data_IF_861265794724
#
_entry.id   IF_861265794724
#
_cell.length_a   1.000
_cell.length_b   1.000
_cell.length_c   1.000
_cell.angle_alpha   90.00
_cell.angle_beta   90.00
_cell.angle_gamma   90.00
#
_symmetry.space_group_name_H-M   'P 1'
#
loop_
_entity.id
_entity.type
_entity.pdbx_description
1 polymer ?
#
# COMPACT_ATOMS: atom_id res chain seq x y z
N UNK A 1 -32.52 3.87 21.45
CA UNK A 1 -30.77 3.70 21.65
C UNK A 1 -30.33 4.91 21.02
N UNK A 2 -30.74 5.71 20.31
CA UNK A 2 -30.48 7.01 19.28
C UNK A 2 -29.39 8.31 19.63
N UNK A 3 -29.91 9.05 20.88
CA UNK A 3 -29.56 10.00 21.31
C UNK A 3 -28.10 10.58 21.15
N UNK A 4 -26.98 9.56 21.14
CA UNK A 4 -25.93 9.96 21.06
C UNK A 4 -25.79 10.04 20.03
N UNK A 5 -25.93 9.79 18.69
CA UNK A 5 -25.21 9.99 17.41
C UNK A 5 -25.92 11.85 17.04
N UNK A 6 -26.94 12.00 17.38
CA UNK A 6 -27.43 13.38 17.25
C UNK A 6 -26.17 14.49 17.80
N UNK A 7 -25.82 14.47 18.98
CA UNK A 7 -25.32 14.69 19.59
C UNK A 7 -23.49 15.01 18.89
N UNK A 8 -23.42 13.69 18.46
CA UNK A 8 -21.99 13.98 17.51
C UNK A 8 -21.64 14.30 16.10
N UNK A 9 -22.92 14.31 15.55
CA UNK A 9 -23.31 15.17 14.29
C UNK A 9 -23.13 16.54 14.71
N UNK A 10 -23.61 17.32 15.40
CA UNK A 10 -23.58 18.96 16.24
C UNK A 10 -22.08 18.94 16.26
N UNK A 11 -21.30 18.60 16.39
CA UNK A 11 -20.38 18.67 17.13
C UNK A 11 -19.18 19.24 15.65
N UNK A 12 -18.23 19.94 15.66
CA UNK A 12 -17.31 20.74 14.91
C UNK A 12 -16.64 19.49 14.71
N UNK A 13 -15.84 18.79 13.62
CA UNK A 13 -14.72 18.04 13.43
C UNK A 13 -13.42 18.68 14.53
N UNK A 14 -13.14 18.02 15.43
CA UNK A 14 -11.82 18.54 15.75
C UNK A 14 -11.30 18.09 15.25
N UNK A 15 -10.42 18.46 13.64
CA UNK A 15 -9.01 17.26 12.72
C UNK A 15 -7.67 17.29 14.05
N UNK A 16 -7.78 15.92 14.41
CA UNK A 16 -6.87 15.90 15.00
C UNK A 16 -5.08 16.60 14.05
N UNK A 17 -4.81 17.33 14.55
CA UNK A 17 -3.67 17.97 13.87
C UNK A 17 -2.40 16.94 15.03
N UNK A 18 -1.84 16.07 13.76
CA UNK A 18 -1.02 15.05 14.38
C UNK A 18 0.38 15.87 14.47
N UNK A 19 0.41 16.77 15.28
CA UNK A 19 1.86 17.10 16.10
C UNK A 19 2.54 16.29 16.18
N UNK A 20 3.38 15.99 15.54
CA UNK A 20 4.97 15.36 15.53
C UNK A 20 5.71 15.97 16.40
N UNK A 21 5.36 16.02 17.80
CA UNK A 21 6.33 16.44 18.21
C UNK A 21 7.20 15.81 18.64
N UNK A 22 8.45 15.38 18.83
CA UNK A 22 10.26 14.80 19.05
C UNK A 22 9.65 15.26 20.65
N UNK A 23 9.89 14.36 21.14
CA UNK A 23 9.70 15.19 22.79
C UNK A 23 11.27 15.00 22.91
N UNK A 24 11.67 16.07 23.44
CA UNK A 24 12.78 16.09 23.85
C UNK A 24 12.82 15.24 25.34
N UNK A 25 13.99 14.53 25.52
CA UNK A 25 14.50 13.54 26.57
C UNK A 25 15.11 14.78 27.57
N UNK A 26 15.16 14.88 28.40
CA UNK A 26 15.69 15.78 29.18
C UNK A 26 15.30 17.17 29.25
N UNK A 27 15.36 18.20 29.97
CA UNK A 27 15.32 19.54 29.83
C UNK A 27 14.23 20.44 30.28
N UNK A 28 14.34 20.91 31.60
CA UNK A 28 13.26 22.04 31.86
C UNK A 28 12.44 22.68 30.79
N UNK A 29 11.04 22.98 30.59
CA UNK A 29 10.18 23.31 29.97
C UNK A 29 10.23 24.74 30.15
N UNK A 30 10.58 26.04 29.65
CA UNK A 30 10.04 27.13 30.33
C UNK A 30 8.91 27.50 29.78
N UNK A 31 7.55 26.65 30.04
CA UNK A 31 6.13 26.65 29.45
C UNK A 31 5.73 27.78 30.56
N UNK A 32 5.16 28.52 30.35
CA UNK A 32 4.50 29.48 31.22
C UNK A 32 3.25 28.67 32.21
N UNK A 33 2.39 27.89 31.65
CA UNK A 33 1.86 26.68 32.15
C UNK A 33 3.17 25.53 32.34
N UNK A 34 2.86 25.02 33.62
CA UNK A 34 3.68 23.34 34.20
C UNK A 34 2.24 22.62 33.87
N UNK A 35 2.71 21.37 32.99
CA UNK A 35 1.91 20.38 33.43
C UNK A 35 2.21 19.76 35.51
N UNK A 36 0.27 19.91 35.18
CA UNK A 36 -0.18 19.20 36.71
C UNK A 36 0.35 17.59 36.89
N UNK A 37 0.53 16.95 36.05
CA UNK A 37 1.32 16.00 36.45
C UNK A 37 2.30 15.39 35.16
N UNK A 38 3.78 15.68 35.87
CA UNK A 38 4.96 15.64 35.32
C UNK A 38 4.55 14.14 34.58
N UNK A 39 4.99 13.90 33.12
CA UNK A 39 5.27 12.90 32.37
C UNK A 39 6.79 12.74 31.80
N UNK A 40 7.53 11.83 31.26
CA UNK A 40 7.30 10.25 32.10
C UNK A 40 7.00 10.10 33.53
N UNK A 41 6.60 9.44 34.49
CA UNK A 41 6.71 8.72 35.92
C UNK A 41 7.87 8.37 35.87
N UNK A 42 8.79 8.41 37.02
CA UNK A 42 9.85 7.43 37.24
C UNK A 42 9.33 6.24 37.72
N UNK A 43 9.85 5.26 37.01
CA UNK A 43 9.57 3.90 36.56
C UNK A 43 10.44 3.02 37.82
N UNK A 44 11.48 3.75 38.07
CA UNK A 44 12.35 3.39 39.79
C UNK A 44 12.06 3.33 41.00
N UNK A 45 10.79 4.56 41.15
CA UNK A 45 10.05 4.55 42.58
C UNK A 45 8.48 3.80 42.19
N UNK A 46 8.40 3.22 41.23
CA UNK A 46 7.24 2.25 40.81
C UNK A 46 6.72 0.71 41.66
N UNK A 47 5.76 0.83 42.54
CA UNK A 47 5.86 -0.76 42.82
C UNK A 47 5.47 -1.93 41.44
N UNK A 48 6.34 -2.29 41.73
CA UNK A 48 5.92 -3.65 40.47
C UNK A 48 4.53 -3.81 39.98
N UNK A 49 3.67 -4.14 40.77
CA UNK A 49 2.37 -3.76 40.12
C UNK A 49 1.79 -2.85 39.85
N UNK A 50 2.17 -1.52 39.81
CA UNK A 50 1.74 -0.74 39.01
C UNK A 50 2.45 -0.41 37.71
N UNK A 51 3.71 -0.85 37.62
CA UNK A 51 4.57 -1.13 36.54
C UNK A 51 3.81 -2.21 35.58
N UNK A 52 3.13 -3.38 36.31
CA UNK A 52 2.76 -3.99 34.81
C UNK A 52 1.23 -3.54 34.98
N UNK A 53 0.77 -3.00 35.53
CA UNK A 53 -0.58 -1.92 35.14
C UNK A 53 -0.43 -1.28 34.02
N UNK A 54 0.91 0.09 33.94
CA UNK A 54 1.10 0.47 32.82
C UNK A 54 1.04 -0.50 31.48
N UNK A 55 2.19 -1.65 31.78
CA UNK A 55 2.51 -2.16 30.41
C UNK A 55 1.32 -2.56 30.01
N UNK A 56 0.42 -3.22 30.56
CA UNK A 56 -0.80 -3.77 30.14
C UNK A 56 -1.62 -2.97 29.52
N UNK A 57 -1.67 -1.47 30.15
CA UNK A 57 -2.53 -0.64 29.54
C UNK A 57 -1.60 -0.03 27.98
N UNK A 58 -0.39 0.02 27.89
CA UNK A 58 0.31 0.24 26.98
C UNK A 58 0.04 -0.26 25.48
N UNK A 59 0.46 -2.00 26.43
CA UNK A 59 0.32 -2.92 25.07
C UNK A 59 -1.33 -3.27 24.57
N UNK A 60 -2.43 -2.98 25.33
CA UNK A 60 -3.20 -2.54 24.92
C UNK A 60 -3.63 -1.07 23.90
N UNK A 61 -2.78 -0.10 24.17
CA UNK A 61 -3.11 1.15 23.81
C UNK A 61 -2.15 0.74 22.20
N UNK A 62 -1.01 0.35 21.91
CA UNK A 62 -0.34 -0.11 20.86
C UNK A 62 -1.19 -0.90 20.12
N UNK A 63 -1.81 -2.24 20.60
CA UNK A 63 -2.73 -3.10 20.22
C UNK A 63 -4.15 -2.14 19.11
N UNK A 64 -4.29 -1.69 19.62
CA UNK A 64 -5.94 -0.68 19.59
C UNK A 64 -5.00 0.08 18.06
N UNK A 65 -4.20 1.30 18.46
CA UNK A 65 -3.08 1.79 17.30
C UNK A 65 -2.57 1.14 16.09
N UNK A 66 -2.08 -0.12 16.30
CA UNK A 66 -1.50 -0.90 15.28
C UNK A 66 -2.83 -1.92 15.12
N UNK A 67 -3.96 -1.98 15.00
CA UNK A 67 -5.64 -2.07 14.71
C UNK A 67 -5.72 -1.35 13.39
N UNK A 68 -4.75 -1.26 12.03
CA UNK A 68 -5.05 -0.76 10.99
C UNK A 68 -6.12 -1.38 10.41
N UNK A 69 -7.40 -0.65 9.82
CA UNK A 69 -8.06 -0.90 8.84
C UNK A 69 -7.92 -1.29 8.04
N UNK A 70 -7.66 -3.37 7.75
CA UNK A 70 -6.97 -4.30 7.04
C UNK A 70 -8.13 -3.78 5.85
N UNK A 71 -9.36 -3.95 6.08
CA UNK A 71 -10.54 -3.90 5.10
C UNK A 71 -10.38 -2.28 4.58
N UNK A 72 -10.33 -1.09 4.75
CA UNK A 72 -10.00 -0.11 3.85
C UNK A 72 -8.49 -0.31 3.07
N UNK A 73 -7.60 -0.72 3.65
CA UNK A 73 -6.58 -1.10 3.22
C UNK A 73 -6.49 -2.28 1.75
N UNK A 74 -7.58 -3.06 1.75
CA UNK A 74 -8.12 -3.72 0.44
C UNK A 74 -8.66 -3.35 0.03
N UNK A 75 -9.81 -2.32 0.32
CA UNK A 75 -10.77 -1.59 -0.64
C UNK A 75 -10.07 -0.84 -1.46
N UNK A 76 -8.68 0.14 -1.14
CA UNK A 76 -7.72 0.63 -2.00
C UNK A 76 -7.02 0.26 -2.44
N UNK A 77 -6.50 -0.53 -2.59
CA UNK A 77 -5.62 -1.71 -3.55
C UNK A 77 -7.03 -2.36 -4.71
N UNK A 78 -7.54 -3.08 -4.12
CA UNK A 78 -9.19 -2.68 -5.10
C UNK A 78 -9.36 -1.81 -6.21
N UNK A 79 -9.44 -0.51 -5.54
CA UNK A 79 -9.81 0.65 -6.18
C UNK A 79 -8.42 1.25 -7.22
N UNK A 80 -7.13 0.90 -6.92
CA UNK A 80 -6.35 1.10 -7.60
C UNK A 80 -6.14 0.08 -8.74
N UNK A 81 -6.45 -0.97 -8.49
CA UNK A 81 -6.50 -2.36 -8.75
C UNK A 81 -7.15 -1.96 -10.46
N UNK A 82 -8.32 -1.34 -10.33
CA UNK A 82 -9.01 -1.61 -10.98
C UNK A 82 -9.22 -0.34 -11.79
N UNK A 83 -8.70 0.79 -11.50
CA UNK A 83 -8.09 1.88 -12.33
C UNK A 83 -6.97 1.46 -13.02
N UNK A 84 -6.11 0.72 -12.56
CA UNK A 84 -5.29 0.51 -13.78
C UNK A 84 -5.65 -0.98 -14.86
N UNK A 85 -6.11 -1.28 -14.21
CA UNK A 85 -6.57 -2.34 -15.37
C UNK A 85 -7.77 -2.09 -16.68
N UNK A 86 -8.43 -0.76 -15.95
CA UNK A 86 -8.83 0.20 -17.18
C UNK A 86 -8.08 0.43 -18.15
N UNK A 87 -7.10 1.23 -17.57
CA UNK A 87 -6.08 1.69 -18.15
C UNK A 87 -5.52 1.06 -19.00
N UNK A 88 -4.84 -0.10 -18.77
CA UNK A 88 -4.31 -1.42 -19.37
C UNK A 88 -5.21 -1.46 -20.54
N UNK A 89 -6.72 -2.40 -20.12
CA UNK A 89 -7.55 -2.52 -20.98
C UNK A 89 -7.34 -1.50 -22.51
N UNK A 90 -7.83 -0.25 -22.02
CA UNK A 90 -7.81 0.98 -22.98
C UNK A 90 -6.68 1.11 -23.60
N UNK A 91 -5.31 1.08 -23.29
CA UNK A 91 -4.60 1.21 -23.90
C UNK A 91 -4.18 -0.43 -24.95
N UNK A 92 -4.12 -1.70 -24.32
CA UNK A 92 -4.05 -2.53 -24.90
C UNK A 92 -4.67 -3.24 -25.80
N UNK A 93 -5.88 -3.04 -25.34
CA UNK A 93 -6.95 -4.29 -25.83
C UNK A 93 -7.92 -3.47 -26.96
N UNK A 94 -8.18 -2.14 -26.14
CA UNK A 94 -9.43 -1.59 -26.70
C UNK A 94 -9.18 -0.80 -28.43
N UNK A 95 -9.85 -1.28 -29.17
CA UNK A 95 -9.84 -1.15 -30.75
C UNK A 95 -10.39 0.31 -31.03
N UNK A 96 -9.93 1.16 -31.13
CA UNK A 96 -10.63 2.50 -31.64
C UNK A 96 -10.85 2.99 -33.07
N UNK A 97 -11.89 2.80 -33.69
CA UNK A 97 -12.52 2.69 -35.18
C UNK A 97 -12.14 3.78 -35.74
N UNK A 98 -11.25 4.42 -35.73
CA UNK A 98 -10.29 5.47 -36.33
C UNK A 98 -9.12 4.75 -37.09
N UNK A 99 -9.08 5.41 -38.19
CA UNK A 99 -7.87 4.30 -39.00
C UNK A 99 -6.71 4.17 -38.71
N UNK A 100 -6.16 4.98 -37.73
CA UNK A 100 -4.46 5.40 -37.36
C UNK A 100 -4.75 5.05 -35.12
N UNK A 101 -4.66 3.65 -35.38
CA UNK A 101 -4.76 3.26 -34.10
C UNK A 101 -3.59 4.31 -32.87
N UNK A 102 -3.57 5.12 -31.82
CA UNK A 102 -3.23 5.64 -31.50
C UNK A 102 -1.89 5.01 -30.32
N UNK A 103 -2.02 4.24 -30.13
CA UNK A 103 -1.40 3.14 -29.15
C UNK A 103 -0.77 1.96 -29.61
N UNK A 104 -0.81 1.44 -30.83
CA UNK A 104 -0.08 0.18 -31.44
C UNK A 104 1.26 0.07 -30.91
N UNK A 105 2.07 1.34 -31.26
CA UNK A 105 3.46 1.05 -31.04
C UNK A 105 3.82 0.42 -29.37
N UNK A 106 3.03 1.21 -28.86
CA UNK A 106 3.35 0.48 -27.69
C UNK A 106 2.63 -0.84 -27.27
N UNK A 107 1.58 -1.40 -27.81
CA UNK A 107 1.39 -2.64 -27.63
C UNK A 107 2.13 -3.71 -28.41
N UNK A 108 2.76 -3.30 -29.70
CA UNK A 108 4.01 -4.31 -30.33
C UNK A 108 5.28 -3.92 -29.36
N UNK A 109 6.10 -3.11 -28.86
CA UNK A 109 6.83 -3.13 -27.40
C UNK A 109 6.25 -4.10 -26.31
N UNK A 110 4.86 -3.99 -26.22
CA UNK A 110 4.70 -4.84 -24.75
C UNK A 110 4.57 -6.44 -24.85
N UNK A 111 3.91 -6.40 -26.57
CA UNK A 111 4.08 -8.08 -26.66
C UNK A 111 5.40 -8.69 -27.55
N UNK A 112 6.14 -8.12 -27.91
CA UNK A 112 7.64 -8.06 -28.11
C UNK A 112 8.25 -7.86 -27.12
N UNK A 113 8.29 -7.17 -25.63
CA UNK A 113 9.11 -7.48 -24.42
C UNK A 113 8.41 -8.69 -23.64
N UNK A 114 7.36 -8.95 -24.12
CA UNK A 114 6.24 -10.07 -23.02
C UNK A 114 6.87 -11.66 -24.11
N UNK A 115 6.74 -11.70 -24.93
CA UNK A 115 7.38 -12.65 -26.35
C UNK A 115 8.46 -12.91 -26.21
N UNK A 116 9.36 -11.85 -26.01
CA UNK A 116 11.14 -12.57 -25.63
C UNK A 116 11.24 -13.16 -24.34
N UNK A 117 10.76 -13.08 -23.33
CA UNK A 117 10.90 -13.44 -21.73
C UNK A 117 10.52 -14.51 -22.38
N UNK A 118 9.95 -15.43 -23.15
CA UNK A 118 9.06 -16.62 -22.84
C UNK A 118 10.08 -17.87 -24.49
N UNK A 119 10.48 -17.24 -25.53
CA UNK A 119 10.90 -18.12 -26.63
C UNK A 119 11.84 -18.13 -26.86
N UNK A 120 13.40 -18.15 -25.65
CA UNK A 120 14.58 -18.29 -26.23
C UNK A 120 14.94 -19.81 -26.03
N UNK A 121 13.88 -20.64 -25.13
CA UNK A 121 13.43 -22.06 -25.37
C UNK A 121 13.32 -22.69 -26.52
N UNK A 122 12.72 -22.26 -27.36
CA UNK A 122 12.41 -23.38 -28.79
C UNK A 122 13.07 -23.41 -29.87
N UNK A 123 13.79 -22.18 -30.49
CA UNK A 123 14.70 -22.28 -31.86
C UNK A 123 16.14 -23.09 -31.80
N UNK A 124 16.43 -23.94 -30.89
CA UNK A 124 17.70 -24.84 -30.76
C UNK A 124 17.59 -26.09 -31.38
N UNK A 125 16.12 -26.27 -32.45
CA UNK A 125 16.22 -28.00 -32.71
C UNK A 125 15.55 -27.80 -34.26
N UNK A 126 15.88 -27.08 -34.68
CA UNK A 126 15.95 -27.76 -36.65
C UNK A 126 16.98 -26.96 -37.41
N UNK A 127 18.28 -28.72 -37.66
CA UNK A 127 19.00 -28.96 -38.41
C UNK A 127 18.43 -28.71 -39.89
N UNK A 128 18.67 -28.49 -40.88
CA UNK A 128 18.61 -28.78 -42.34
C UNK A 128 19.74 -28.63 -42.86
N UNK A 129 19.37 -30.69 -43.34
CA UNK A 129 20.19 -31.00 -44.46
C UNK A 129 19.36 -32.75 -44.66
N UNK A 130 18.89 -32.77 -45.39
CA UNK A 130 18.88 -33.98 -46.37
C UNK A 130 18.26 -33.73 -47.73
N UNK A 131 19.56 -33.60 -49.01
CA UNK A 131 19.69 -33.59 -50.07
C UNK A 131 18.63 -34.15 -50.38
N UNK A 132 17.58 -33.77 -51.60
CA UNK A 132 17.38 -34.30 -52.78
C UNK A 132 17.64 -35.53 -53.46
N UNK A 133 17.44 -36.79 -53.33
CA UNK A 133 17.98 -37.84 -54.04
C UNK A 133 16.67 -38.02 -55.31
N UNK A 134 17.30 -37.14 -56.46
CA UNK A 134 16.78 -37.25 -58.14
C UNK A 134 16.80 -38.54 -58.59
N UNK A 135 16.04 -39.38 -58.43
CA UNK A 135 16.15 -40.81 -59.47
C UNK A 135 14.96 -40.77 -60.62
N UNK A 136 15.38 -40.68 -61.91
CA UNK A 136 15.22 -40.92 -63.20
C UNK A 136 14.94 -42.45 -63.35
N UNK A 137 13.89 -43.25 -63.38
CA UNK A 137 13.51 -43.97 -64.76
C UNK A 137 12.10 -44.98 -64.59
#
# INVERSE_FOLDING_TARGET
MFPTLVRRLAGKPVTPSIRNTQIPLAGDHSSRYKPKKVWPPDFSQLTEKEKFRFERRYKRRVKLATARPRWDKLVRLAQLSSVTFVLVYSVLFMDWETEKQPFQGIRDKFWGALGSSGQDQRSGRQNPNIPAATGQR
#
